data_IF_627513261508
#
_entry.id   IF_627513261508
#
_cell.length_a   1.000
_cell.length_b   1.000
_cell.length_c   1.000
_cell.angle_alpha   90.00
_cell.angle_beta   90.00
_cell.angle_gamma   90.00
#
_symmetry.space_group_name_H-M   'P 1'
#
loop_
_entity.id
_entity.type
_entity.pdbx_description
1 polymer ?
#
# COMPACT_ATOMS: atom_id res chain seq x y z
N UNK A 1 -17.53 -35.51 -4.10
CA UNK A 1 -17.65 -34.50 -5.91
C UNK A 1 -17.28 -32.84 -5.26
N UNK A 2 -16.68 -32.05 -6.38
CA UNK A 2 -16.58 -30.84 -5.79
C UNK A 2 -17.57 -29.55 -6.68
N UNK A 3 -17.31 -28.77 -5.78
CA UNK A 3 -18.59 -27.65 -5.99
C UNK A 3 -18.05 -26.88 -6.38
N UNK A 4 -18.85 -26.53 -7.43
CA UNK A 4 -18.58 -25.68 -8.64
C UNK A 4 -19.01 -24.04 -8.43
N UNK A 5 -18.57 -22.98 -8.85
CA UNK A 5 -18.61 -21.65 -8.74
C UNK A 5 -20.37 -21.47 -8.60
N UNK A 6 -21.38 -22.25 -9.65
CA UNK A 6 -22.47 -22.21 -9.40
C UNK A 6 -22.94 -22.71 -7.84
N UNK A 7 -22.41 -23.78 -7.66
CA UNK A 7 -22.93 -24.43 -6.02
C UNK A 7 -22.95 -23.96 -5.16
N UNK A 8 -22.40 -22.61 -5.23
CA UNK A 8 -21.94 -21.23 -4.50
C UNK A 8 -23.52 -19.67 -4.70
N UNK A 9 -24.02 -20.13 -5.89
CA UNK A 9 -24.91 -19.41 -6.57
C UNK A 9 -24.08 -18.16 -7.00
N UNK A 10 -22.75 -18.61 -7.30
CA UNK A 10 -22.24 -17.10 -7.98
C UNK A 10 -21.68 -15.86 -6.59
N UNK A 11 -21.59 -16.57 -5.26
CA UNK A 11 -20.64 -16.06 -4.36
C UNK A 11 -19.75 -16.22 -4.15
N UNK A 12 -18.69 -15.32 -4.75
CA UNK A 12 -17.18 -15.50 -4.29
C UNK A 12 -16.52 -15.50 -3.06
N UNK A 13 -17.32 -14.73 -2.13
CA UNK A 13 -16.83 -15.12 -0.64
C UNK A 13 -16.87 -16.32 -0.14
N UNK A 14 -18.22 -16.55 -0.75
CA UNK A 14 -18.80 -17.98 -0.26
C UNK A 14 -17.80 -19.39 -0.78
N UNK A 15 -17.76 -19.02 -1.80
CA UNK A 15 -16.36 -19.93 -2.44
C UNK A 15 -15.10 -19.82 -2.32
N UNK A 16 -14.45 -18.85 -1.72
CA UNK A 16 -13.56 -18.38 -1.14
C UNK A 16 -13.24 -19.30 0.63
N UNK A 17 -14.52 -18.73 1.03
CA UNK A 17 -14.46 -19.29 2.71
C UNK A 17 -14.27 -20.78 2.22
N UNK A 18 -14.96 -21.25 1.49
CA UNK A 18 -14.88 -22.83 1.43
C UNK A 18 -13.65 -23.60 0.97
N UNK A 19 -12.85 -22.59 -0.13
CA UNK A 19 -11.22 -23.28 -0.38
C UNK A 19 -10.42 -23.41 0.86
N UNK A 20 -10.53 -21.41 1.17
CA UNK A 20 -9.58 -21.63 2.33
C UNK A 20 -9.94 -22.98 3.42
N UNK A 21 -11.42 -22.95 3.83
CA UNK A 21 -11.59 -23.98 5.13
C UNK A 21 -10.55 -25.43 5.02
N UNK A 22 -10.67 -25.39 3.51
CA UNK A 22 -9.92 -26.89 2.95
C UNK A 22 -8.32 -26.55 3.26
N UNK A 23 -7.48 -25.70 3.40
CA UNK A 23 -6.15 -25.12 3.27
C UNK A 23 -5.83 -25.32 4.82
N UNK A 24 -4.72 -25.31 5.09
CA UNK A 24 -4.12 -25.14 6.42
C UNK A 24 -4.38 -23.88 7.33
N UNK A 25 -4.88 -22.75 6.09
CA UNK A 25 -5.35 -21.60 7.27
C UNK A 25 -7.08 -21.51 7.73
N UNK A 26 -7.26 -22.97 7.36
CA UNK A 26 -8.81 -22.79 7.86
C UNK A 26 -9.81 -21.77 7.87
N UNK A 27 -9.57 -20.47 8.15
CA UNK A 27 -10.13 -19.48 8.40
C UNK A 27 -9.31 -18.16 7.56
N UNK A 28 -10.51 -16.80 7.07
CA UNK A 28 -10.03 -16.10 6.47
C UNK A 28 -9.09 -14.89 6.97
N UNK A 29 -9.54 -14.87 8.29
CA UNK A 29 -8.65 -14.37 9.06
C UNK A 29 -6.81 -14.97 9.34
N UNK A 30 -6.69 -15.81 9.27
CA UNK A 30 -5.70 -16.79 9.50
C UNK A 30 -4.80 -16.63 8.31
N UNK A 31 -5.88 -16.99 7.30
CA UNK A 31 -5.18 -16.89 5.84
C UNK A 31 -4.47 -15.37 5.48
N UNK A 32 -5.50 -14.16 5.89
CA UNK A 32 -5.19 -13.11 5.61
C UNK A 32 -3.48 -12.60 6.27
N UNK A 33 -3.97 -13.02 7.60
CA UNK A 33 -2.56 -12.84 8.74
C UNK A 33 -1.16 -13.77 7.69
N UNK A 34 -0.96 -14.77 7.28
CA UNK A 34 -0.40 -15.30 6.74
C UNK A 34 0.18 -14.99 5.42
N UNK A 35 -0.33 -13.85 4.94
CA UNK A 35 -0.42 -13.57 3.57
C UNK A 35 -0.08 -12.20 3.32
N UNK A 36 -0.94 -11.49 4.11
CA UNK A 36 -0.54 -10.20 3.78
C UNK A 36 0.74 -9.78 4.52
N UNK A 37 1.40 -9.50 3.68
CA UNK A 37 3.48 -8.34 3.73
C UNK A 37 3.38 -7.43 3.90
N UNK A 38 3.76 -6.59 4.84
CA UNK A 38 3.87 -5.39 5.34
C UNK A 38 5.56 -4.84 5.09
N UNK A 39 5.78 -3.79 5.28
CA UNK A 39 7.13 -3.06 5.37
C UNK A 39 7.62 -3.70 6.22
N UNK A 40 9.01 -3.58 6.56
CA UNK A 40 9.30 -3.92 7.97
C UNK A 40 9.29 -2.74 8.81
N UNK A 41 9.50 -2.60 10.43
CA UNK A 41 9.27 -0.67 11.30
C UNK A 41 10.63 -0.49 10.48
N UNK A 42 11.92 -0.37 10.63
CA UNK A 42 12.92 0.23 10.27
C UNK A 42 12.66 0.40 9.10
N UNK A 43 12.60 -0.02 7.84
CA UNK A 43 12.15 0.55 6.55
C UNK A 43 11.10 2.19 6.16
N UNK A 44 10.14 1.57 7.53
CA UNK A 44 8.91 2.66 7.21
C UNK A 44 9.41 4.18 8.59
N UNK A 45 10.52 3.51 9.53
CA UNK A 45 10.73 4.58 10.06
C UNK A 45 11.92 5.81 9.31
N UNK A 46 12.50 5.32 8.70
CA UNK A 46 13.17 5.94 7.51
C UNK A 46 12.44 7.33 6.90
N UNK A 47 11.22 7.15 6.50
CA UNK A 47 10.13 8.02 5.98
C UNK A 47 9.33 8.31 6.84
N UNK A 48 9.49 8.43 8.51
CA UNK A 48 8.76 9.12 9.23
C UNK A 48 7.43 8.46 9.40
N UNK A 49 6.73 7.78 8.52
CA UNK A 49 5.21 7.43 8.32
C UNK A 49 5.08 8.33 7.35
N UNK A 50 5.56 9.29 6.37
CA UNK A 50 5.14 10.41 5.29
C UNK A 50 4.95 9.24 4.33
N UNK A 51 4.09 10.57 4.14
CA UNK A 51 4.06 9.72 2.10
C UNK A 51 5.20 9.80 1.40
N UNK A 52 5.30 8.70 0.76
CA UNK A 52 6.73 9.03 -0.24
C UNK A 52 6.72 9.97 -1.01
N UNK A 53 5.79 10.26 -1.54
CA UNK A 53 5.31 11.36 -2.86
C UNK A 53 4.01 11.87 -2.34
N UNK A 54 3.59 13.05 -2.39
CA UNK A 54 2.24 13.35 -2.39
C UNK A 54 1.24 13.72 -3.55
N UNK A 55 0.67 12.58 -4.02
CA UNK A 55 0.05 11.70 -4.74
C UNK A 55 -1.54 11.65 -4.31
N UNK A 56 -2.22 11.73 -5.33
CA UNK A 56 -4.73 10.82 -4.89
C UNK A 56 -4.09 10.67 -6.14
N UNK A 57 -5.19 9.53 -5.83
CA UNK A 57 -6.10 8.86 -6.91
C UNK A 57 -7.04 9.81 -7.70
N UNK A 58 -6.54 9.99 -9.19
CA UNK A 58 -7.47 10.53 -10.22
C UNK A 58 -6.80 9.73 -11.54
N UNK A 59 -7.27 8.79 -12.35
CA UNK A 59 -7.47 7.94 -13.13
C UNK A 59 -7.30 8.84 -14.49
N UNK A 60 -8.41 9.57 -14.57
CA UNK A 60 -8.39 10.49 -15.55
C UNK A 60 -7.24 11.49 -16.04
N UNK A 61 -7.02 11.81 -14.71
CA UNK A 61 -5.92 13.24 -14.63
C UNK A 61 -4.44 12.74 -14.62
N UNK A 62 -4.40 11.54 -14.18
CA UNK A 62 -2.91 10.90 -14.30
C UNK A 62 -1.83 11.45 -14.51
N UNK A 63 -0.77 12.02 -13.95
CA UNK A 63 0.25 12.23 -14.51
C UNK A 63 0.69 13.82 -14.22
N UNK A 64 -1.04 14.20 -14.00
CA UNK A 64 -1.06 15.90 -14.05
C UNK A 64 -0.50 16.62 -12.58
N UNK A 65 -0.34 17.19 -11.94
CA UNK A 65 -0.26 18.20 -10.90
C UNK A 65 -1.30 19.11 -10.09
N UNK A 66 -2.04 19.18 -9.06
CA UNK A 66 -2.74 20.22 -8.94
C UNK A 66 -2.21 20.83 -7.56
N UNK A 67 -2.51 22.16 -7.45
CA UNK A 67 -2.84 22.45 -5.79
C UNK A 67 -3.72 22.23 -5.08
N UNK A 68 -4.06 21.59 -3.94
CA UNK A 68 -4.96 21.71 -2.86
C UNK A 68 -4.12 22.14 -1.30
N UNK A 69 -5.02 23.31 -1.02
CA UNK A 69 -4.94 23.61 0.23
C UNK A 69 -3.40 24.41 0.71
N UNK A 70 -2.88 24.70 -0.71
CA UNK A 70 -1.32 25.60 -0.63
C UNK A 70 -0.64 23.96 -0.74
N UNK A 71 -1.06 22.96 -1.36
CA UNK A 71 0.17 21.98 -1.35
C UNK A 71 0.02 21.05 -2.87
N UNK A 72 1.16 21.29 -3.75
CA UNK A 72 1.14 20.26 -5.35
C UNK A 72 0.89 18.93 -4.52
N UNK A 73 0.16 18.66 -5.40
CA UNK A 73 -0.10 17.08 -4.98
C UNK A 73 -0.42 16.48 -6.65
N UNK A 74 0.36 15.12 -6.99
CA UNK A 74 0.38 14.82 -8.28
C UNK A 74 -1.11 14.07 -8.59
N UNK A 75 -1.49 13.38 -9.36
CA UNK A 75 -2.47 12.62 -9.99
C UNK A 75 -2.17 11.34 -10.43
N UNK A 76 -2.71 10.58 -9.82
CA UNK A 76 -2.29 9.10 -10.24
C UNK A 76 -3.44 7.73 -10.39
N UNK A 77 -3.36 6.70 -10.58
CA UNK A 77 -3.47 5.46 -10.55
C UNK A 77 -3.48 4.35 -10.15
N UNK A 78 -2.85 4.40 -8.77
CA UNK A 78 -2.23 3.46 -7.52
C UNK A 78 -1.16 2.99 -8.16
N UNK A 79 -0.82 3.46 -9.28
CA UNK A 79 0.86 3.46 -9.86
C UNK A 79 1.77 3.62 -8.58
N UNK A 80 1.62 5.06 -8.26
CA UNK A 80 2.84 6.07 -7.35
C UNK A 80 2.76 4.99 -5.91
N UNK A 81 1.60 4.73 -5.20
CA UNK A 81 1.97 4.22 -4.07
C UNK A 81 2.32 2.46 -3.98
N UNK A 82 2.09 2.02 -5.80
CA UNK A 82 3.01 0.25 -5.65
C UNK A 82 4.42 0.99 -6.16
N UNK A 83 5.15 2.17 -7.03
CA UNK A 83 6.19 2.37 -6.47
C UNK A 83 6.92 2.50 -5.81
N UNK A 84 6.14 3.37 -4.62
CA UNK A 84 6.29 3.98 -2.95
C UNK A 84 6.99 2.65 -2.39
N UNK A 85 5.63 1.17 -2.33
CA UNK A 85 6.31 0.37 -1.88
C UNK A 85 7.39 -0.79 -2.42
N UNK A 86 7.26 -0.83 -3.75
CA UNK A 86 7.97 -1.23 -4.49
C UNK A 86 10.08 -0.84 -3.95
N UNK A 87 9.89 0.26 -4.24
CA UNK A 87 11.24 1.33 -4.27
C UNK A 87 11.82 1.12 -3.07
N UNK A 88 10.78 1.20 -1.88
CA UNK A 88 11.25 1.49 -0.61
C UNK A 88 11.32 0.06 -0.09
N UNK A 89 11.17 -1.10 -0.50
CA UNK A 89 11.39 -2.44 -0.06
C UNK A 89 12.22 -3.45 -0.69
N UNK A 90 13.29 -2.50 -1.59
CA UNK A 90 14.14 -3.12 -2.66
C UNK A 90 13.91 -4.08 -3.66
N UNK A 91 12.57 -3.70 -4.26
CA UNK A 91 11.59 -5.48 -4.49
C UNK A 91 11.31 -4.84 -6.19
N UNK A 92 11.15 -6.73 -6.80
CA UNK A 92 10.82 -6.28 -8.08
C UNK A 92 9.49 -6.86 -8.11
N UNK A 93 8.59 -5.83 -8.92
CA UNK A 93 6.94 -6.48 -9.15
C UNK A 93 6.84 -7.72 -8.93
N UNK A 94 6.43 -8.83 -7.80
CA UNK A 94 6.05 -10.17 -7.90
C UNK A 94 4.63 -10.14 -8.50
N UNK A 95 4.62 -11.46 -9.48
CA UNK A 95 3.33 -11.92 -9.63
C UNK A 95 2.51 -12.45 -9.11
N UNK A 96 0.90 -11.89 -9.59
CA UNK A 96 -0.01 -12.13 -8.93
C UNK A 96 -0.36 -11.60 -7.40
N UNK A 97 0.19 -11.00 -7.35
CA UNK A 97 0.06 -9.51 -6.38
C UNK A 97 -0.18 -8.28 -6.55
N UNK A 98 -0.86 -7.97 -5.17
CA UNK A 98 -2.27 -6.33 -5.33
C UNK A 98 -1.05 -5.88 -4.24
N UNK A 99 -0.92 -4.05 -4.36
CA UNK A 99 -0.36 -3.23 -3.23
C UNK A 99 -2.06 -2.60 -2.91
N UNK A 100 -2.39 -2.70 -1.97
CA UNK A 100 -3.61 -2.50 -1.40
C UNK A 100 -3.18 -0.80 0.03
N UNK A 101 -3.84 -0.49 0.18
CA UNK A 101 -3.89 0.76 0.95
C UNK A 101 -5.66 0.01 2.63
N UNK A 102 -4.56 -0.35 3.49
CA UNK A 102 -5.14 0.17 5.24
C UNK A 102 -5.87 0.87 5.31
N UNK A 103 -5.79 2.10 4.59
CA UNK A 103 -6.90 3.08 5.22
C UNK A 103 -7.41 3.49 3.73
N UNK A 104 -8.53 3.09 3.41
CA UNK A 104 -9.38 3.79 1.66
C UNK A 104 -9.29 5.35 1.99
N UNK A 105 -8.78 6.26 1.78
CA UNK A 105 -8.81 7.30 1.92
C UNK A 105 -7.89 7.70 0.67
N UNK A 106 -8.36 7.50 -0.52
CA UNK A 106 -7.70 7.63 -2.29
C UNK A 106 -7.15 9.35 -2.35
N UNK A 107 -8.21 10.35 -1.24
CA UNK A 107 -7.14 11.88 -1.96
C UNK A 107 -7.17 12.28 -0.84
N UNK A 108 -6.07 11.82 0.49
CA UNK A 108 -5.65 12.17 1.30
C UNK A 108 -4.15 12.26 0.70
N UNK A 109 -3.56 13.25 0.87
CA UNK A 109 -2.11 13.10 0.03
C UNK A 109 -0.69 13.09 1.12
N UNK A 110 -1.33 12.89 2.48
CA UNK A 110 -0.82 12.34 3.27
C UNK A 110 -0.80 10.84 4.16
N UNK A 111 -2.04 10.10 3.48
CA UNK A 111 -1.76 8.97 3.81
C UNK A 111 -1.38 8.02 2.52
N UNK A 112 -1.41 8.54 1.50
CA UNK A 112 -2.15 7.82 -0.09
C UNK A 112 -0.77 6.68 -0.45
N UNK A 113 0.72 7.54 -0.47
CA UNK A 113 1.68 6.70 -0.48
C UNK A 113 2.39 6.35 0.79
N UNK A 114 1.82 6.17 1.85
CA UNK A 114 2.79 5.77 3.19
C UNK A 114 2.88 4.57 3.44
N UNK A 115 4.32 4.44 3.45
CA UNK A 115 4.78 2.82 3.84
C UNK A 115 3.66 2.30 4.88
N UNK A 116 3.02 2.94 5.79
CA UNK A 116 2.79 2.42 6.61
C UNK A 116 1.25 1.90 6.36
N UNK A 117 0.49 2.78 5.36
CA UNK A 117 -0.94 2.69 4.88
C UNK A 117 -0.30 1.60 3.83
N UNK A 118 0.12 0.95 3.71
CA UNK A 118 0.74 0.33 2.48
C UNK A 118 0.86 -1.19 2.69
N UNK A 119 0.15 -2.46 2.21
CA UNK A 119 0.57 -4.20 2.30
C UNK A 119 0.20 -4.44 0.92
N UNK A 120 0.99 -6.07 0.65
CA UNK A 120 0.92 -6.51 -0.54
C UNK A 120 0.13 -7.67 0.18
N UNK A 121 -0.28 -8.06 -1.10
CA UNK A 121 -1.43 -9.54 -1.02
C UNK A 121 -1.47 -10.01 -2.46
N UNK A 122 -1.71 -11.74 -1.68
CA UNK A 122 -1.84 -12.39 -3.47
C UNK A 122 -3.13 -11.75 -4.09
N UNK A 123 -3.13 -11.95 -5.25
CA UNK A 123 -4.44 -11.24 -5.69
C UNK A 123 -5.98 -12.23 -5.46
N UNK A 124 -5.50 -13.35 -5.32
CA UNK A 124 -7.40 -13.94 -5.18
C UNK A 124 -7.53 -13.62 -3.65
N UNK A 125 -6.53 -12.83 -3.02
CA UNK A 125 -7.54 -12.69 -1.53
C UNK A 125 -7.60 -10.76 -1.53
N UNK A 126 -7.09 -10.21 -2.64
CA UNK A 126 -6.82 -9.11 -2.48
C UNK A 126 -8.19 -8.12 -2.10
N UNK A 127 -9.20 -8.67 -2.76
CA UNK A 127 -10.15 -7.99 -2.59
C UNK A 127 -10.91 -7.57 -0.88
N UNK A 128 -10.81 -8.74 -0.48
CA UNK A 128 -11.20 -8.81 1.10
C UNK A 128 -10.59 -7.53 1.47
N UNK A 129 -9.11 -6.74 1.50
CA UNK A 129 -8.69 -5.65 2.08
C UNK A 129 -9.64 -4.46 1.98
N UNK A 130 -10.70 -4.51 0.51
CA UNK A 130 -11.51 -3.51 0.62
C UNK A 130 -13.26 -3.87 1.18
N UNK A 131 -13.36 -5.12 1.12
CA UNK A 131 -14.69 -5.28 0.76
C UNK A 131 -15.20 -6.42 2.49
N UNK A 132 -14.18 -6.55 2.93
CA UNK A 132 -14.30 -7.52 4.41
C UNK A 132 -14.32 -6.74 5.30
N UNK A 133 -15.19 -6.22 5.97
CA UNK A 133 -15.01 -5.38 7.36
C UNK A 133 -13.92 -5.63 8.42
N UNK A 134 -14.37 -6.86 8.83
CA UNK A 134 -13.09 -7.99 9.52
C UNK A 134 -12.23 -7.68 9.19
N UNK A 135 -11.96 -8.27 7.80
CA UNK A 135 -10.30 -8.09 7.35
C UNK A 135 -9.71 -6.43 7.36
N UNK A 136 -10.55 -5.35 6.82
CA UNK A 136 -10.60 -4.08 6.74
C UNK A 136 -9.54 -3.82 8.74
N UNK A 137 -10.70 -4.61 9.77
CA UNK A 137 -9.97 -3.99 11.13
C UNK A 137 -8.85 -4.53 11.22
N UNK A 138 -8.66 -6.00 11.01
CA UNK A 138 -7.13 -6.50 11.34
C UNK A 138 -6.58 -5.59 10.68
N UNK A 139 -6.67 -5.19 9.05
CA UNK A 139 -5.36 -4.57 8.90
C UNK A 139 -5.01 -3.33 9.28
N UNK A 140 -6.01 -2.66 9.80
CA UNK A 140 -5.67 -1.52 10.49
C UNK A 140 -5.10 -1.96 12.12
N UNK A 141 -5.25 -2.60 12.60
CA UNK A 141 -4.54 -2.55 14.21
C UNK A 141 -3.15 -3.16 13.80
N UNK A 142 -3.43 -4.31 12.80
CA UNK A 142 -1.68 -4.81 12.49
C UNK A 142 -0.91 -3.23 11.86
N UNK A 143 -1.39 -2.52 11.13
CA UNK A 143 -0.92 -1.26 10.86
C UNK A 143 -0.22 -0.86 12.11
N UNK A 144 -1.23 -0.77 12.63
CA UNK A 144 -1.16 0.09 14.45
C UNK A 144 -0.13 -0.43 15.14
N UNK A 145 -0.17 -1.71 15.35
CA UNK A 145 0.99 -2.59 16.39
C UNK A 145 2.13 -2.42 15.30
N UNK A 146 2.45 -2.60 14.15
CA UNK A 146 3.87 -2.58 13.45
C UNK A 146 4.64 -1.06 13.35
N UNK A 147 3.85 -0.36 13.69
CA UNK A 147 4.23 1.18 13.60
C UNK A 147 3.73 2.23 14.16
N UNK A 148 2.61 1.81 15.45
CA UNK A 148 1.85 3.11 16.15
C UNK A 148 1.28 3.97 14.92
N UNK A 149 1.06 3.84 13.78
CA UNK A 149 0.41 4.59 12.65
C UNK A 149 -1.21 4.51 12.51
N UNK A 150 -1.55 6.09 12.68
CA UNK A 150 -3.07 6.25 12.31
C UNK A 150 -3.11 7.35 10.98
N UNK A 151 -3.77 7.14 10.28
CA UNK A 151 -4.42 8.66 9.47
C UNK A 151 -4.98 9.85 10.14
N UNK A 152 -4.27 11.01 10.37
CA UNK A 152 -4.30 11.74 10.90
C UNK A 152 -6.16 12.32 11.06
N UNK A 153 -6.68 12.43 12.27
CA UNK A 153 -8.34 12.92 12.63
C UNK A 153 -8.93 11.39 12.51
N UNK A 154 -8.02 10.17 12.90
CA UNK A 154 -8.71 8.72 13.00
C UNK A 154 -8.58 8.52 13.95
N UNK A 155 -9.44 7.95 14.94
CA UNK A 155 -9.04 6.93 16.26
C UNK A 155 -8.32 6.01 16.10
N UNK A 156 -7.22 5.37 17.17
CA UNK A 156 -6.67 4.41 17.47
C UNK A 156 -8.02 3.20 16.68
N UNK A 157 -7.11 2.05 16.22
CA UNK A 157 -8.39 0.86 15.98
C UNK A 157 -7.93 0.14 17.18
N UNK A 158 -9.45 -0.15 17.27
CA UNK A 158 -9.80 -0.88 18.55
C UNK A 158 -9.22 -2.37 18.46
N UNK A 159 -8.32 -3.63 18.94
CA UNK A 159 -7.56 -4.79 19.04
C UNK A 159 -8.89 -5.41 18.33
N UNK A 160 -8.46 -6.12 17.02
CA UNK A 160 -10.11 -7.20 16.81
C UNK A 160 -9.98 -8.44 17.76
N UNK A 161 -11.14 -9.15 17.63
CA UNK A 161 -11.03 -10.20 18.27
C UNK A 161 -10.29 -11.32 17.67
N UNK A 162 -9.29 -12.11 18.46
CA UNK A 162 -8.76 -13.29 18.00
C UNK A 162 -7.29 -12.67 17.52
N UNK A 163 -7.23 -11.75 17.25
CA UNK A 163 -5.74 -11.24 16.60
C UNK A 163 -4.20 -11.65 17.27
N UNK A 164 -4.50 -11.91 18.70
CA UNK A 164 -3.56 -12.50 19.72
C UNK A 164 -3.09 -14.02 18.95
N UNK A 165 -4.41 -14.83 18.40
CA UNK A 165 -4.36 -16.05 18.17
C UNK A 165 -3.78 -16.10 16.22
N UNK A 166 -3.72 -15.20 16.03
CA UNK A 166 -3.19 -15.04 14.55
C UNK A 166 -1.61 -15.51 14.11
N UNK A 167 -1.21 -16.15 13.30
CA UNK A 167 0.21 -16.70 12.99
C UNK A 167 0.23 -15.66 11.49
N UNK A 168 0.66 -14.13 11.97
CA UNK A 168 1.07 -13.23 11.09
C UNK A 168 2.57 -13.77 10.13
N UNK A 169 2.65 -13.35 8.75
CA UNK A 169 3.55 -13.23 8.21
C UNK A 169 4.57 -12.20 8.73
N UNK A 170 6.05 -12.92 8.78
CA UNK A 170 6.51 -11.63 8.80
C UNK A 170 7.10 -10.41 8.28
N UNK A 171 6.88 -8.97 8.19
CA UNK A 171 7.54 -8.20 7.42
C UNK A 171 8.52 -8.19 6.52
N UNK A 172 8.68 -7.88 5.49
CA UNK A 172 9.60 -7.66 4.71
C UNK A 172 10.97 -7.77 5.30
N UNK A 173 12.12 -7.80 4.80
CA UNK A 173 13.39 -7.54 5.21
C UNK A 173 13.44 -6.54 5.35
N UNK A 174 14.50 -5.67 6.53
CA UNK A 174 14.39 -4.31 6.55
C UNK A 174 15.65 -4.04 5.35
N UNK A 175 15.19 -2.25 4.92
CA UNK A 175 16.18 -2.06 3.90
C UNK A 175 16.99 -0.81 4.78
N UNK A 176 18.08 -1.06 4.35
CA UNK A 176 19.40 -0.17 5.37
C UNK A 176 18.91 1.14 4.54
N UNK A 177 18.97 1.56 3.76
CA UNK A 177 18.89 2.50 2.73
C UNK A 177 18.21 3.21 2.04
N UNK A 178 16.95 2.95 2.76
CA UNK A 178 15.38 3.56 1.86
C UNK A 178 15.71 4.51 0.82
N UNK A 179 16.27 5.99 1.01
CA UNK A 179 16.58 6.96 0.19
C UNK A 179 17.61 6.41 -0.96
N UNK A 180 18.96 5.87 -0.91
CA UNK A 180 19.79 5.35 -1.71
C UNK A 180 19.24 4.41 -2.75
N UNK A 181 18.37 3.27 -2.29
CA UNK A 181 18.12 2.25 -3.33
C UNK A 181 16.65 3.50 -4.09
N UNK A 182 16.03 3.80 -3.21
CA UNK A 182 14.72 4.34 -4.00
C UNK A 182 15.36 5.40 -5.07
N UNK A 183 16.37 6.28 -4.73
CA UNK A 183 17.40 6.92 -6.01
C UNK A 183 17.73 6.29 -7.13
N UNK A 184 18.13 4.97 -6.41
CA UNK A 184 18.67 4.34 -7.85
C UNK A 184 18.36 4.07 -8.53
N UNK A 185 16.29 3.59 -7.53
CA UNK A 185 15.34 2.91 -8.62
C UNK A 185 15.22 4.12 -10.08
N UNK A 186 14.59 5.47 -9.05
CA UNK A 186 14.65 6.71 -10.14
C UNK A 186 15.26 7.02 -11.18
N UNK A 187 16.41 6.91 -10.84
CA UNK A 187 17.64 7.43 -11.87
C UNK A 187 17.80 6.14 -13.03
N UNK A 188 16.99 4.72 -13.12
CA UNK A 188 17.06 4.14 -14.29
C UNK A 188 15.79 4.02 -14.87
N UNK A 189 14.77 5.24 -14.55
CA UNK A 189 13.54 5.12 -14.99
C UNK A 189 13.16 6.50 -15.10
N UNK A 190 13.80 7.87 -15.61
CA UNK A 190 13.73 9.05 -15.96
C UNK A 190 11.99 9.48 -16.86
N UNK A 191 12.01 8.38 -17.15
CA UNK A 191 10.78 8.98 -18.06
C UNK A 191 8.93 8.19 -17.17
N UNK A 192 9.50 7.66 -15.92
CA UNK A 192 8.42 6.93 -15.43
C UNK A 192 7.51 7.84 -14.32
N UNK A 193 6.27 7.83 -14.53
CA UNK A 193 5.32 8.78 -14.03
C UNK A 193 5.62 9.56 -12.97
N UNK A 194 5.76 8.52 -11.46
CA UNK A 194 6.33 8.72 -10.49
C UNK A 194 7.40 9.58 -10.66
N UNK A 195 8.01 9.30 -11.21
CA UNK A 195 9.85 9.82 -11.46
C UNK A 195 9.08 11.29 -11.60
N UNK A 196 9.07 11.30 -12.84
CA UNK A 196 8.38 13.33 -13.02
C UNK A 196 7.52 13.95 -11.74
N UNK A 197 6.68 13.22 -11.25
CA UNK A 197 5.77 13.84 -9.92
C UNK A 197 6.89 14.39 -9.07
N UNK A 198 7.55 13.13 -8.65
CA UNK A 198 8.36 13.56 -7.83
C UNK A 198 9.61 14.55 -7.98
N UNK A 199 9.91 14.89 -9.75
CA UNK A 199 10.77 15.91 -10.04
C UNK A 199 10.57 17.54 -9.67
N UNK A 200 9.06 17.28 -9.79
CA UNK A 200 8.06 18.40 -9.54
C UNK A 200 7.43 19.03 -8.25
N UNK A 201 7.17 18.28 -7.83
CA UNK A 201 6.67 18.46 -6.11
C UNK A 201 7.76 17.92 -4.84
N UNK A 202 8.63 17.77 -5.20
CA UNK A 202 9.55 16.77 -4.37
C UNK A 202 9.03 15.53 -3.43
N UNK A 203 9.75 14.94 -2.88
CA UNK A 203 9.18 13.06 -2.36
C UNK A 203 9.89 13.21 -0.94
N UNK A 204 9.62 12.58 -0.17
CA UNK A 204 9.78 12.71 1.77
C UNK A 204 11.48 12.66 1.65
N UNK A 205 12.40 12.47 0.96
CA UNK A 205 13.95 12.49 1.08
C UNK A 205 14.66 14.20 0.76
N UNK A 206 13.75 14.68 -0.22
CA UNK A 206 14.49 15.52 -0.78
C UNK A 206 13.20 16.77 -0.56
N UNK A 207 12.49 17.17 0.37
CA UNK A 207 12.00 17.90 1.17
C UNK A 207 10.44 18.12 -0.21
N UNK A 208 9.27 18.03 0.24
CA UNK A 208 8.08 18.52 -0.99
C UNK A 208 8.25 19.69 -1.53
N UNK A 209 9.34 19.93 -2.15
CA UNK A 209 9.56 21.51 -2.45
C UNK A 209 9.57 21.78 -4.10
N UNK A 210 8.90 22.10 -4.54
CA UNK A 210 9.16 22.15 -6.10
C UNK A 210 10.36 22.98 -6.85
N UNK A 211 10.84 22.08 -7.36
CA UNK A 211 11.77 22.22 -8.28
C UNK A 211 11.22 22.40 -9.63
N UNK A 212 11.15 24.30 -9.96
CA UNK A 212 10.87 24.51 -11.38
C UNK A 212 11.64 23.95 -12.19
N UNK A 213 12.18 23.15 -12.64
CA UNK A 213 12.66 22.55 -13.83
C UNK A 213 11.98 23.24 -14.88
N UNK A 214 12.78 24.67 -15.78
CA UNK A 214 11.83 24.74 -16.68
C UNK A 214 11.95 23.61 -18.13
N UNK A 215 10.77 23.29 -18.82
CA UNK A 215 10.54 22.38 -19.85
C UNK A 215 11.72 23.20 -20.80
N UNK A 216 12.53 22.78 -21.05
CA UNK A 216 13.37 22.82 -22.43
C UNK A 216 12.79 21.49 -22.86
N UNK A 217 12.41 22.32 -24.25
CA UNK A 217 11.85 21.26 -25.72
C UNK A 217 12.83 20.79 -26.32
N UNK A 218 12.77 19.10 -26.54
CA UNK A 218 13.90 18.36 -27.10
C UNK A 218 13.04 18.16 -28.30
#
# INVERSE_FOLDING_TARGET
MFNSFADFGLDGLEALRAVIAATPYRTIDQAVASLVVFSHPDTVRQTGCRPFVKTVRDAARRGQIEERGGVLVGLDDNKSPTDAFLWCNALRRPREAQFNHVYADSADPESYTSLANLCVTPSFIAKLTDTDPYVRSLLRYRTFDLYGWVPAGLAEPERPPKYDRLVWAPPLPPVADVEAVSRARMSRKPRDRTVQIVRRIGWVFGDFEATVVPYGKV
#
